data_IF_034986691509
#
_entry.id   IF_034986691509
#
_cell.length_a   1.000
_cell.length_b   1.000
_cell.length_c   1.000
_cell.angle_alpha   90.00
_cell.angle_beta   90.00
_cell.angle_gamma   90.00
#
_symmetry.space_group_name_H-M   'P 1'
#
loop_
_entity.id
_entity.type
_entity.pdbx_description
1 polymer ?
#
# COMPACT_ATOMS: atom_id res chain seq x y z
N UNK A 1 -6.09 39.23 -15.90
CA UNK A 1 -4.34 39.24 -16.26
C UNK A 1 -3.52 38.17 -16.53
N UNK A 2 -3.15 38.16 -17.21
CA UNK A 2 -2.73 37.19 -18.28
C UNK A 2 -1.88 35.84 -17.38
N UNK A 3 -2.02 34.66 -17.93
CA UNK A 3 -1.47 33.82 -17.28
C UNK A 3 -0.56 33.34 -18.14
N UNK A 4 0.48 33.91 -17.62
CA UNK A 4 2.31 33.59 -17.96
C UNK A 4 2.06 32.26 -17.70
N UNK A 5 1.99 31.21 -18.71
CA UNK A 5 3.04 30.06 -18.59
C UNK A 5 4.55 30.33 -18.78
N UNK A 6 4.97 29.28 -17.66
CA UNK A 6 6.85 29.77 -17.71
C UNK A 6 7.30 28.96 -18.74
N UNK A 7 7.91 29.60 -19.29
CA UNK A 7 9.02 29.36 -20.32
C UNK A 7 9.83 28.13 -20.47
N UNK A 8 10.12 27.64 -19.48
CA UNK A 8 10.84 27.14 -19.10
C UNK A 8 10.13 25.31 -19.06
N UNK A 9 9.30 25.59 -18.67
CA UNK A 9 8.03 24.05 -18.27
C UNK A 9 7.61 24.10 -19.50
N UNK A 10 7.70 24.89 -20.61
CA UNK A 10 6.80 24.80 -21.63
C UNK A 10 7.94 23.83 -22.43
N UNK A 11 9.01 24.24 -22.73
CA UNK A 11 10.29 23.71 -23.64
C UNK A 11 10.67 22.29 -22.48
N UNK A 12 10.35 22.11 -21.81
CA UNK A 12 10.22 20.51 -20.69
C UNK A 12 9.74 20.00 -21.34
N UNK A 13 8.24 20.40 -21.58
CA UNK A 13 6.47 19.51 -22.05
C UNK A 13 6.97 19.47 -23.94
N UNK A 14 7.87 20.77 -24.35
CA UNK A 14 7.50 20.19 -25.74
C UNK A 14 9.33 19.20 -26.14
N UNK A 15 9.87 19.37 -25.19
CA UNK A 15 11.33 17.96 -25.40
C UNK A 15 10.34 16.57 -24.98
N UNK A 16 9.40 16.25 -24.28
CA UNK A 16 9.13 15.05 -23.61
C UNK A 16 8.10 14.62 -24.47
N UNK A 17 7.03 15.51 -25.06
CA UNK A 17 6.39 15.58 -26.43
C UNK A 17 7.20 14.69 -27.75
N UNK A 18 8.24 15.85 -27.91
CA UNK A 18 8.99 15.24 -28.55
C UNK A 18 10.16 13.85 -28.89
N UNK A 19 10.42 13.44 -27.60
CA UNK A 19 10.70 12.26 -26.61
C UNK A 19 9.78 11.33 -27.39
N UNK A 20 8.58 11.40 -27.27
CA UNK A 20 7.10 10.53 -26.87
C UNK A 20 6.77 9.87 -28.88
N UNK A 21 7.12 11.50 -29.26
CA UNK A 21 6.92 11.29 -30.96
C UNK A 21 8.32 10.51 -31.50
N UNK A 22 9.07 10.37 -30.61
CA UNK A 22 10.41 8.89 -31.80
C UNK A 22 9.78 7.77 -31.36
N UNK A 23 8.70 7.88 -30.28
CA UNK A 23 8.47 6.11 -30.50
C UNK A 23 7.60 5.93 -30.62
N UNK A 24 6.77 6.93 -31.14
CA UNK A 24 5.39 6.44 -31.88
C UNK A 24 5.30 7.00 -33.40
N UNK A 25 6.54 6.52 -33.86
CA UNK A 25 6.57 6.38 -35.51
C UNK A 25 6.16 5.27 -35.76
N UNK A 26 5.26 4.74 -36.98
CA UNK A 26 4.47 3.39 -37.12
C UNK A 26 5.65 2.79 -37.34
N UNK A 27 4.97 1.55 -37.02
CA UNK A 27 5.07 -0.06 -37.58
C UNK A 27 5.16 0.35 -39.45
N UNK A 28 6.48 0.56 -39.88
CA UNK A 28 6.52 -0.01 -41.66
C UNK A 28 6.12 -1.39 -41.62
N UNK A 29 5.32 -1.64 -41.82
CA UNK A 29 4.96 -3.11 -42.61
C UNK A 29 6.07 -2.69 -44.12
N UNK A 30 7.42 -3.90 -44.26
CA UNK A 30 7.61 -3.56 -45.40
C UNK A 30 7.71 -4.85 -45.52
N UNK A 31 7.23 -5.39 -46.68
CA UNK A 31 6.86 -6.15 -47.50
C UNK A 31 8.01 -7.03 -48.04
N UNK A 32 7.93 -8.18 -48.39
CA UNK A 32 8.10 -9.08 -49.03
C UNK A 32 9.78 -9.02 -50.36
N UNK A 33 10.61 -9.04 -49.83
CA UNK A 33 12.29 -9.05 -50.79
C UNK A 33 12.20 -10.64 -50.45
N UNK A 34 12.49 -11.31 -52.09
CA UNK A 34 13.37 -12.19 -52.17
C UNK A 34 14.44 -12.66 -51.67
N UNK A 35 14.41 -14.32 -51.18
CA UNK A 35 15.83 -15.07 -50.72
C UNK A 35 14.99 -16.47 -51.24
N UNK A 36 14.09 -16.59 -52.40
CA UNK A 36 14.29 -17.58 -53.01
C UNK A 36 15.19 -18.27 -53.53
N UNK A 37 16.21 -18.55 -53.31
CA UNK A 37 17.43 -19.40 -54.21
C UNK A 37 18.85 -19.69 -53.33
N UNK A 38 19.08 -20.50 -52.95
CA UNK A 38 20.05 -21.00 -52.85
C UNK A 38 19.74 -22.33 -51.99
N UNK A 39 20.14 -23.13 -53.16
CA UNK A 39 19.98 -24.65 -52.62
C UNK A 39 21.27 -25.14 -52.22
N UNK A 40 21.03 -25.38 -51.02
CA UNK A 40 21.53 -26.32 -49.98
C UNK A 40 21.06 -27.13 -49.65
N UNK A 41 21.37 -28.37 -50.05
CA UNK A 41 20.95 -29.58 -49.89
C UNK A 41 21.67 -30.18 -48.68
N UNK A 42 21.03 -30.61 -47.60
CA UNK A 42 21.33 -31.43 -46.25
C UNK A 42 22.69 -31.94 -46.70
N UNK A 43 23.35 -31.70 -45.44
CA UNK A 43 24.64 -32.49 -44.65
C UNK A 43 24.07 -33.93 -44.38
N UNK A 44 22.99 -34.41 -44.64
CA UNK A 44 22.48 -35.63 -43.96
C UNK A 44 22.76 -36.90 -45.46
N UNK A 45 23.31 -36.36 -46.68
CA UNK A 45 23.63 -37.43 -47.66
C UNK A 45 25.02 -37.88 -47.79
N UNK A 46 25.95 -37.50 -47.29
CA UNK A 46 27.37 -37.45 -47.54
C UNK A 46 28.15 -38.36 -46.82
N UNK A 47 27.39 -38.92 -45.29
CA UNK A 47 28.01 -39.95 -44.41
C UNK A 47 27.21 -41.16 -44.19
N UNK A 48 26.84 -41.27 -45.18
CA UNK A 48 25.78 -42.78 -45.69
C UNK A 48 26.84 -44.05 -47.38
N UNK A 49 28.05 -42.50 -47.87
CA UNK A 49 28.22 -43.39 -48.61
C UNK A 49 29.76 -43.88 -48.78
N UNK A 50 30.13 -43.71 -47.28
CA UNK A 50 31.44 -44.24 -47.05
C UNK A 50 31.57 -45.59 -45.94
N UNK A 51 30.21 -46.37 -45.46
CA UNK A 51 29.93 -47.14 -45.20
C UNK A 51 29.80 -48.81 -45.33
N UNK A 52 29.94 -49.18 -47.05
CA UNK A 52 29.65 -49.88 -47.69
C UNK A 52 31.13 -50.55 -48.31
N UNK A 53 32.57 -50.12 -47.45
CA UNK A 53 33.72 -51.79 -47.88
C UNK A 53 33.65 -52.14 -46.56
N UNK A 54 33.34 -53.03 -46.49
CA UNK A 54 33.86 -54.73 -46.39
C UNK A 54 35.59 -55.29 -46.40
N UNK A 55 36.21 -55.30 -45.50
CA UNK A 55 37.73 -55.25 -46.03
C UNK A 55 38.04 -56.62 -46.43
N UNK A 56 38.66 -56.43 -47.59
CA UNK A 56 39.43 -57.88 -48.42
C UNK A 56 40.72 -57.84 -47.47
N UNK A 57 40.61 -59.50 -47.01
CA UNK A 57 42.02 -60.06 -46.46
C UNK A 57 43.14 -59.85 -47.46
N UNK A 58 44.56 -59.17 -46.78
CA UNK A 58 45.77 -59.64 -47.56
C UNK A 58 45.87 -60.92 -47.63
N UNK A 59 46.63 -60.83 -49.02
CA UNK A 59 47.43 -62.07 -49.04
C UNK A 59 49.17 -62.13 -48.79
N UNK A 60 49.21 -63.47 -48.14
CA UNK A 60 50.64 -63.30 -47.21
C UNK A 60 51.90 -63.42 -48.68
N UNK A 61 52.99 -63.08 -48.43
CA UNK A 61 54.19 -63.40 -49.52
C UNK A 61 54.29 -64.96 -48.79
N UNK A 62 54.53 -65.44 -50.74
CA UNK A 62 55.26 -66.76 -50.49
C UNK A 62 55.15 -67.71 -51.43
N UNK A 63 55.15 -68.45 -52.37
CA UNK A 63 55.74 -69.48 -53.79
C UNK A 63 55.82 -69.44 -55.01
N UNK A 64 57.12 -68.66 -55.34
CA UNK A 64 57.66 -69.33 -56.28
C UNK A 64 56.66 -70.78 -57.35
N UNK A 65 56.48 -70.10 -58.35
CA UNK A 65 56.72 -70.26 -59.84
C UNK A 65 57.13 -69.84 -61.08
N UNK A 66 58.65 -69.69 -61.51
CA UNK A 66 58.78 -69.58 -62.46
C UNK A 66 58.25 -70.62 -63.92
N UNK A 67 57.37 -69.89 -64.64
CA UNK A 67 57.09 -70.06 -66.23
C UNK A 67 57.25 -69.18 -67.15
N UNK A 68 58.05 -68.91 -67.71
CA UNK A 68 58.95 -68.71 -68.67
C UNK A 68 57.62 -68.32 -70.24
N UNK A 69 58.38 -66.82 -70.69
CA UNK A 69 58.52 -66.73 -71.93
C UNK A 69 57.79 -66.76 -73.56
N UNK A 70 56.82 -66.48 -73.49
CA UNK A 70 57.18 -66.36 -75.46
C UNK A 70 56.09 -64.58 -75.34
N UNK A 71 57.11 -63.67 -76.08
CA UNK A 71 58.09 -63.38 -77.16
C UNK A 71 57.05 -63.38 -78.99
N UNK A 72 56.37 -62.71 -78.55
CA UNK A 72 55.56 -61.99 -80.12
C UNK A 72 55.29 -60.76 -79.69
N UNK A 73 55.72 -59.06 -80.51
CA UNK A 73 56.39 -59.32 -81.19
C UNK A 73 56.33 -57.90 -81.80
N UNK A 74 57.79 -57.22 -82.24
CA UNK A 74 58.23 -56.16 -82.46
C UNK A 74 57.43 -55.35 -83.33
N UNK A 75 56.52 -54.61 -83.43
CA UNK A 75 56.00 -53.51 -84.23
C UNK A 75 56.94 -51.61 -83.77
N UNK A 76 57.12 -50.96 -84.62
CA UNK A 76 57.73 -49.85 -84.68
C UNK A 76 57.51 -48.54 -83.38
N UNK A 77 58.14 -48.87 -82.55
CA UNK A 77 57.87 -47.50 -81.89
C UNK A 77 58.19 -46.29 -81.98
N UNK A 78 57.31 -45.48 -82.58
CA UNK A 78 57.64 -43.90 -82.44
C UNK A 78 56.56 -43.01 -82.17
N UNK A 79 54.98 -43.70 -82.50
CA UNK A 79 53.77 -42.94 -82.19
C UNK A 79 53.52 -43.00 -80.64
N UNK A 80 53.96 -44.32 -80.06
CA UNK A 80 53.53 -44.48 -78.37
C UNK A 80 54.53 -43.25 -77.61
N UNK A 81 55.55 -43.16 -77.82
CA UNK A 81 56.63 -42.32 -77.36
C UNK A 81 56.13 -40.75 -77.30
N UNK A 82 55.46 -40.32 -78.14
CA UNK A 82 54.81 -39.06 -78.55
C UNK A 82 53.38 -38.87 -77.69
N UNK A 83 52.60 -39.95 -77.60
CA UNK A 83 51.54 -40.18 -77.14
C UNK A 83 51.92 -40.47 -75.03
N UNK A 84 52.59 -40.53 -75.57
CA UNK A 84 53.22 -40.98 -73.40
C UNK A 84 53.64 -39.67 -73.55
N UNK A 85 54.52 -38.89 -73.65
CA UNK A 85 55.00 -37.30 -73.37
C UNK A 85 54.29 -36.64 -73.20
N UNK A 86 53.10 -36.50 -74.07
CA UNK A 86 51.74 -35.74 -73.84
C UNK A 86 51.02 -35.98 -72.88
N UNK A 87 51.02 -37.29 -72.57
CA UNK A 87 50.53 -37.86 -70.96
C UNK A 87 51.48 -37.18 -69.65
N UNK A 88 52.54 -37.59 -70.17
CA UNK A 88 53.53 -37.28 -68.80
C UNK A 88 53.66 -35.38 -68.58
N UNK A 89 53.60 -34.89 -69.46
CA UNK A 89 53.23 -33.10 -69.58
C UNK A 89 51.84 -32.51 -69.16
N UNK A 90 50.83 -33.41 -69.44
CA UNK A 90 49.39 -33.26 -68.92
C UNK A 90 49.06 -33.51 -67.32
N UNK A 91 50.06 -34.89 -66.89
CA UNK A 91 50.32 -35.14 -65.24
C UNK A 91 51.26 -34.27 -64.85
N UNK A 92 52.32 -33.77 -65.64
CA UNK A 92 52.79 -32.45 -65.02
C UNK A 92 52.47 -31.57 -64.41
N UNK A 93 51.15 -30.98 -65.28
CA UNK A 93 50.76 -29.58 -65.24
C UNK A 93 49.81 -29.61 -64.43
N UNK A 94 48.81 -30.86 -64.38
CA UNK A 94 48.04 -31.09 -63.30
C UNK A 94 48.63 -31.20 -61.96
N UNK A 95 49.76 -31.86 -61.93
CA UNK A 95 50.46 -31.86 -60.34
C UNK A 95 50.62 -30.75 -60.35
N UNK A 96 51.48 -29.57 -61.01
CA UNK A 96 51.73 -28.16 -60.25
C UNK A 96 50.83 -27.45 -60.23
N UNK A 97 49.12 -27.45 -60.82
CA UNK A 97 48.37 -27.01 -60.77
C UNK A 97 47.90 -27.18 -59.39
N UNK A 98 47.61 -28.43 -58.73
CA UNK A 98 47.47 -28.97 -57.53
C UNK A 98 48.24 -28.69 -56.53
N UNK A 99 49.68 -28.73 -56.72
CA UNK A 99 50.32 -27.85 -55.73
C UNK A 99 50.27 -26.40 -55.11
N UNK A 100 49.77 -25.78 -56.52
CA UNK A 100 49.67 -24.28 -56.04
C UNK A 100 48.44 -24.29 -55.36
N UNK A 101 47.20 -25.20 -56.01
CA UNK A 101 45.56 -24.76 -54.88
C UNK A 101 46.56 -25.73 -53.18
N UNK A 102 46.79 -26.30 -53.31
CA UNK A 102 47.24 -26.84 -51.55
C UNK A 102 47.84 -25.57 -51.18
N UNK A 103 49.51 -24.99 -51.70
CA UNK A 103 49.51 -23.31 -51.42
C UNK A 103 48.63 -22.59 -50.60
N UNK A 104 47.65 -22.44 -51.69
CA UNK A 104 46.90 -21.29 -51.67
C UNK A 104 45.59 -21.67 -50.48
N UNK A 105 44.91 -22.72 -50.45
CA UNK A 105 44.42 -23.23 -49.64
C UNK A 105 44.99 -23.37 -47.96
N UNK A 106 46.29 -23.82 -47.96
CA UNK A 106 47.43 -23.53 -47.02
C UNK A 106 47.32 -22.03 -46.48
N UNK A 107 47.54 -21.25 -47.14
CA UNK A 107 47.60 -19.93 -46.90
C UNK A 107 46.51 -19.03 -46.20
N UNK A 108 45.20 -19.61 -46.75
CA UNK A 108 43.91 -19.14 -46.58
C UNK A 108 43.70 -19.91 -45.29
N UNK A 109 43.73 -21.17 -44.74
CA UNK A 109 44.21 -21.75 -43.41
C UNK A 109 44.76 -20.85 -42.62
N UNK A 110 45.54 -20.34 -43.01
CA UNK A 110 46.43 -19.42 -42.03
C UNK A 110 45.68 -18.32 -41.79
N UNK A 111 45.37 -17.72 -42.77
CA UNK A 111 43.98 -16.60 -42.46
C UNK A 111 43.11 -16.26 -41.45
N UNK A 112 42.42 -17.44 -42.07
CA UNK A 112 41.10 -17.60 -40.92
C UNK A 112 41.77 -18.11 -39.76
N UNK A 113 42.68 -18.80 -39.65
CA UNK A 113 42.83 -19.05 -38.13
C UNK A 113 43.30 -18.19 -37.57
N UNK A 114 43.87 -17.36 -38.16
CA UNK A 114 44.61 -16.01 -37.59
C UNK A 114 43.21 -15.03 -37.02
N UNK A 115 42.18 -14.72 -38.23
CA UNK A 115 40.79 -14.31 -37.88
C UNK A 115 40.27 -14.65 -36.76
N UNK A 116 40.16 -16.11 -36.78
CA UNK A 116 39.36 -16.79 -35.26
C UNK A 116 40.09 -16.24 -33.73
N UNK A 117 41.72 -16.11 -34.09
CA UNK A 117 42.17 -16.18 -32.91
C UNK A 117 41.62 -14.52 -32.30
N UNK A 118 42.01 -13.98 -32.93
CA UNK A 118 41.43 -12.08 -32.93
C UNK A 118 40.10 -12.34 -32.71
N UNK A 119 38.81 -13.22 -33.33
CA UNK A 119 37.37 -12.86 -32.99
C UNK A 119 37.39 -13.70 -31.47
N UNK A 120 38.42 -14.78 -31.30
CA UNK A 120 38.07 -15.08 -30.00
C UNK A 120 38.61 -14.24 -28.86
N UNK A 121 39.67 -13.36 -29.10
CA UNK A 121 40.13 -12.34 -27.82
C UNK A 121 38.93 -11.25 -28.32
N UNK A 122 38.51 -10.92 -28.75
CA UNK A 122 37.49 -9.77 -29.04
C UNK A 122 36.21 -10.24 -28.47
N UNK A 123 35.32 -11.35 -28.13
CA UNK A 123 35.02 -12.23 -27.52
C UNK A 123 34.81 -11.75 -26.01
N UNK A 124 36.12 -12.78 -25.50
CA UNK A 124 37.04 -12.45 -23.87
C UNK A 124 36.44 -11.43 -23.67
N UNK A 125 37.06 -10.07 -24.51
CA UNK A 125 37.32 -8.29 -24.05
C UNK A 125 35.33 -7.94 -24.03
N UNK A 126 34.42 -8.55 -24.96
CA UNK A 126 33.23 -8.01 -24.60
C UNK A 126 33.10 -8.59 -23.36
N UNK A 127 32.59 -10.25 -23.18
CA UNK A 127 32.11 -11.15 -21.91
C UNK A 127 32.81 -10.08 -20.78
N UNK A 128 33.98 -9.88 -20.60
CA UNK A 128 34.85 -8.76 -19.15
C UNK A 128 33.62 -7.62 -19.24
N UNK A 129 33.48 -6.69 -20.35
CA UNK A 129 32.94 -5.66 -20.20
C UNK A 129 31.96 -6.20 -20.10
N UNK A 130 30.93 -6.73 -20.20
CA UNK A 130 29.62 -6.85 -20.29
C UNK A 130 29.40 -7.74 -18.34
N UNK A 131 30.39 -8.18 -18.09
CA UNK A 131 30.68 -8.31 -16.34
C UNK A 131 30.71 -7.68 -15.75
N UNK A 132 31.64 -6.39 -16.10
CA UNK A 132 31.50 -5.08 -15.40
C UNK A 132 30.55 -4.02 -15.71
N UNK A 133 29.39 -4.29 -16.64
CA UNK A 133 28.22 -3.84 -16.65
C UNK A 133 27.46 -4.22 -15.78
N UNK A 134 27.18 -5.54 -15.60
CA UNK A 134 26.33 -6.32 -14.82
C UNK A 134 26.52 -6.10 -13.66
N UNK A 135 27.99 -6.01 -13.16
CA UNK A 135 28.51 -5.54 -11.70
C UNK A 135 27.49 -4.13 -11.24
N UNK A 136 27.78 -2.61 -12.58
CA UNK A 136 27.24 -1.87 -12.24
C UNK A 136 25.83 -1.72 -11.86
N UNK A 137 25.49 -2.22 -12.97
CA UNK A 137 23.63 -2.60 -12.69
C UNK A 137 23.77 -2.98 -11.41
N UNK A 138 23.74 -4.10 -10.78
CA UNK A 138 23.42 -4.81 -9.69
C UNK A 138 23.80 -3.77 -8.71
N UNK A 139 24.65 -3.20 -8.72
CA UNK A 139 25.28 -1.72 -7.52
C UNK A 139 23.83 -0.57 -7.57
N UNK A 140 23.53 -0.43 -8.81
CA UNK A 140 22.63 0.78 -8.90
C UNK A 140 21.49 0.24 -8.80
N UNK A 141 21.11 -1.38 -8.44
CA UNK A 141 19.71 -1.96 -8.42
C UNK A 141 19.57 -2.02 -6.75
N UNK A 142 20.71 -2.10 -6.02
CA UNK A 142 20.93 -2.03 -4.42
C UNK A 142 20.61 -0.69 -3.90
N UNK A 143 21.17 0.58 -4.97
CA UNK A 143 21.20 2.06 -4.13
C UNK A 143 19.26 2.49 -4.32
N UNK A 144 19.05 1.84 -5.67
CA UNK A 144 17.26 2.47 -6.14
C UNK A 144 16.67 1.14 -5.04
N UNK A 145 16.55 0.30 -4.76
CA UNK A 145 15.90 -0.53 -3.37
C UNK A 145 16.44 0.01 -2.35
N UNK A 146 17.03 1.05 -1.59
CA UNK A 146 17.37 1.55 -0.75
C UNK A 146 16.89 2.72 -0.98
N UNK A 147 16.70 3.29 -1.34
CA UNK A 147 16.16 4.90 -2.17
C UNK A 147 14.75 4.56 -2.13
N UNK A 148 14.07 3.68 -2.66
CA UNK A 148 12.34 2.84 -2.32
C UNK A 148 12.30 2.98 -1.12
N UNK A 149 13.31 2.23 0.00
CA UNK A 149 12.93 2.28 1.01
C UNK A 149 12.58 3.27 1.95
N UNK A 150 13.72 3.96 1.85
CA UNK A 150 13.87 5.51 2.46
C UNK A 150 12.66 5.98 1.94
N UNK A 151 12.53 5.97 0.58
CA UNK A 151 11.21 6.88 0.45
C UNK A 151 9.81 6.02 1.34
N UNK A 152 9.33 5.41 0.90
CA UNK A 152 8.45 4.31 1.51
C UNK A 152 8.00 5.00 3.50
N UNK A 153 9.22 5.07 3.95
CA UNK A 153 9.50 5.50 5.42
C UNK A 153 9.01 6.63 5.23
N UNK A 154 9.94 7.98 4.78
CA UNK A 154 9.07 9.10 4.60
C UNK A 154 7.83 9.11 4.27
N UNK A 155 7.23 8.70 3.68
CA UNK A 155 5.31 8.51 3.03
C UNK A 155 4.63 8.08 4.59
N UNK A 156 5.26 6.97 4.74
CA UNK A 156 4.58 6.27 5.78
C UNK A 156 4.98 8.08 7.52
N UNK A 157 5.80 8.90 7.35
CA UNK A 157 5.80 9.34 8.56
C UNK A 157 5.37 11.17 8.35
N UNK A 158 5.38 11.33 6.70
CA UNK A 158 4.07 12.53 6.36
C UNK A 158 2.66 11.64 6.66
N UNK A 159 2.05 10.78 6.54
CA UNK A 159 0.71 10.10 6.81
C UNK A 159 0.45 10.12 8.14
N UNK A 160 1.58 10.42 9.81
CA UNK A 160 1.55 10.18 10.45
C UNK A 160 1.49 11.55 11.14
N UNK A 161 1.98 12.45 10.38
CA UNK A 161 2.23 13.98 10.84
C UNK A 161 0.95 14.55 10.20
N UNK A 162 0.48 14.29 8.49
CA UNK A 162 -1.35 14.96 9.00
C UNK A 162 -1.83 14.48 9.77
N UNK A 163 -1.94 13.07 10.11
CA UNK A 163 -2.86 12.95 11.33
C UNK A 163 -2.48 13.49 12.49
N UNK A 164 -1.60 13.83 12.58
CA UNK A 164 -1.47 14.27 14.22
C UNK A 164 -1.81 15.91 13.43
N UNK A 165 -1.39 16.81 12.72
CA UNK A 165 -2.40 18.04 12.29
C UNK A 165 -3.48 18.21 12.01
N UNK A 166 -4.34 17.06 11.81
CA UNK A 166 -5.82 17.29 11.96
C UNK A 166 -6.42 17.03 13.29
N UNK A 167 -5.40 16.43 14.13
CA UNK A 167 -6.09 16.25 15.91
C UNK A 167 -5.91 17.43 16.52
N UNK A 168 -4.45 18.06 16.25
CA UNK A 168 -4.54 19.50 17.07
C UNK A 168 -5.62 19.99 16.45
N UNK A 169 -5.82 20.18 14.59
CA UNK A 169 -6.59 21.21 14.34
C UNK A 169 -8.16 20.80 15.13
N UNK A 170 -8.59 19.53 15.02
CA UNK A 170 -10.20 19.58 16.30
C UNK A 170 -9.74 20.12 17.33
N UNK A 171 -8.92 19.92 18.23
CA UNK A 171 -8.62 20.27 19.58
C UNK A 171 -8.93 21.68 19.42
N UNK A 172 -7.88 22.45 18.74
CA UNK A 172 -8.02 24.02 18.26
C UNK A 172 -9.45 24.84 17.77
N UNK A 173 -10.25 23.87 17.19
CA UNK A 173 -11.36 24.19 17.04
C UNK A 173 -12.76 23.80 18.17
N UNK A 174 -12.10 22.91 18.39
CA UNK A 174 -12.70 22.49 20.21
C UNK A 174 -12.49 23.61 21.09
N UNK A 175 -11.53 24.55 21.25
CA UNK A 175 -10.91 25.26 22.13
C UNK A 175 -11.41 26.64 21.84
N UNK A 176 -11.63 26.77 20.32
CA UNK A 176 -12.07 28.09 19.68
C UNK A 176 -13.37 28.39 20.38
N UNK A 177 -14.49 27.28 20.14
CA UNK A 177 -15.88 27.28 20.58
C UNK A 177 -16.19 27.48 21.97
N UNK A 178 -15.28 26.47 22.68
CA UNK A 178 -15.22 27.14 24.41
C UNK A 178 -15.03 28.29 24.91
N UNK A 179 -13.70 29.01 24.03
CA UNK A 179 -13.24 30.32 24.28
C UNK A 179 -14.31 31.18 23.91
N UNK A 180 -15.09 31.27 23.09
CA UNK A 180 -16.44 32.23 22.54
C UNK A 180 -17.58 31.82 23.37
N UNK A 181 -17.83 30.76 23.48
CA UNK A 181 -18.88 30.42 25.05
C UNK A 181 -18.48 31.14 26.45
N UNK A 182 -17.51 31.50 26.38
CA UNK A 182 -16.90 31.73 28.00
C UNK A 182 -16.90 33.23 27.76
N UNK A 183 -16.66 33.80 26.93
CA UNK A 183 -17.10 35.21 26.45
C UNK A 183 -17.85 35.72 26.13
N UNK A 184 -18.99 35.18 25.78
CA UNK A 184 -20.86 35.59 25.85
C UNK A 184 -20.96 35.38 27.51
N UNK A 185 -20.64 34.24 28.08
CA UNK A 185 -20.90 34.34 29.49
C UNK A 185 -20.77 35.27 30.00
N UNK A 186 -18.89 36.01 30.39
CA UNK A 186 -18.71 37.19 30.70
C UNK A 186 -19.19 37.93 30.16
N UNK A 187 -19.78 38.35 29.25
CA UNK A 187 -20.87 39.48 28.62
C UNK A 187 -21.79 39.54 29.50
N UNK A 188 -22.64 38.44 29.64
CA UNK A 188 -23.40 38.46 30.24
C UNK A 188 -23.95 38.80 31.66
N UNK A 189 -22.59 38.17 31.88
CA UNK A 189 -22.37 38.37 33.73
C UNK A 189 -22.11 40.26 34.33
N UNK A 190 -21.12 40.11 33.06
CA UNK A 190 -21.35 42.04 33.16
C UNK A 190 -22.07 42.90 32.81
N UNK A 191 -23.58 42.40 32.23
CA UNK A 191 -24.85 42.98 31.90
C UNK A 191 -25.53 42.98 33.15
N UNK A 192 -25.46 41.89 33.99
CA UNK A 192 -26.28 41.27 35.48
C UNK A 192 -25.55 41.92 36.65
N UNK A 193 -24.14 42.23 36.36
CA UNK A 193 -23.83 42.99 37.42
C UNK A 193 -24.14 44.56 37.28
N UNK A 194 -24.33 44.96 36.23
CA UNK A 194 -24.68 46.46 35.83
C UNK A 194 -26.13 46.59 36.81
N UNK A 195 -27.05 45.88 36.22
CA UNK A 195 -28.34 46.13 36.81
C UNK A 195 -28.58 45.59 38.23
N UNK A 196 -27.62 44.44 38.71
CA UNK A 196 -27.76 44.33 40.30
C UNK A 196 -27.50 45.99 40.82
N UNK A 197 -26.14 46.55 40.32
CA UNK A 197 -25.26 48.06 41.01
C UNK A 197 -26.60 49.31 40.59
N UNK A 198 -27.05 49.10 39.77
CA UNK A 198 -28.64 49.97 39.58
C UNK A 198 -29.55 49.36 40.82
N UNK A 199 -29.93 48.38 40.54
CA UNK A 199 -31.32 48.26 41.77
C UNK A 199 -30.48 48.38 43.36
N UNK A 200 -29.17 47.89 43.37
CA UNK A 200 -28.37 48.21 45.02
C UNK A 200 -28.66 50.12 44.81
N UNK A 201 -28.32 50.70 44.17
CA UNK A 201 -28.75 52.51 44.36
C UNK A 201 -29.62 52.58 44.53
N UNK A 202 -31.10 52.31 43.97
CA UNK A 202 -32.23 52.72 44.00
C UNK A 202 -32.48 52.04 45.96
N UNK A 203 -32.30 51.39 46.05
CA UNK A 203 -32.71 50.25 47.23
C UNK A 203 -32.18 51.35 48.40
N UNK A 204 -30.78 51.30 48.02
CA UNK A 204 -30.02 52.47 48.82
C UNK A 204 -30.61 53.86 49.37
N UNK A 205 -31.09 54.52 48.01
CA UNK A 205 -31.94 55.74 47.87
C UNK A 205 -33.63 55.82 49.20
N UNK A 206 -34.05 54.59 48.63
CA UNK A 206 -35.16 54.22 49.26
C UNK A 206 -34.95 54.05 50.81
N UNK A 207 -34.19 53.46 51.11
CA UNK A 207 -33.73 53.33 52.69
C UNK A 207 -33.25 54.66 53.23
N UNK A 208 -32.39 55.33 52.33
CA UNK A 208 -32.06 57.09 53.10
C UNK A 208 -33.52 57.93 53.18
N UNK A 209 -34.15 57.91 52.15
CA UNK A 209 -35.80 58.54 52.75
C UNK A 209 -36.07 57.58 53.70
N UNK A 210 -36.63 56.45 54.11
CA UNK A 210 -36.96 56.19 54.95
C UNK A 210 -36.59 56.49 56.07
N UNK A 211 -35.23 56.19 56.19
CA UNK A 211 -34.84 56.76 57.38
C UNK A 211 -35.00 57.94 57.72
N UNK A 212 -34.72 59.46 56.97
CA UNK A 212 -35.30 60.43 57.09
C UNK A 212 -36.72 60.47 57.73
N UNK A 213 -37.58 59.68 57.18
CA UNK A 213 -39.11 59.27 57.36
C UNK A 213 -39.12 58.86 59.09
N UNK A 214 -38.27 57.64 59.29
CA UNK A 214 -38.56 57.71 60.90
C UNK A 214 -37.82 58.12 61.61
N UNK A 215 -36.74 59.16 61.65
CA UNK A 215 -36.28 60.26 62.57
C UNK A 215 -37.64 61.32 62.59
N UNK A 216 -37.91 61.68 61.46
CA UNK A 216 -39.56 62.68 61.42
C UNK A 216 -40.10 62.13 62.62
N UNK A 217 -40.30 61.09 62.24
CA UNK A 217 -41.61 60.13 62.94
C UNK A 217 -41.13 59.79 65.06
N UNK A 218 -39.79 59.90 65.12
CA UNK A 218 -39.45 59.88 66.04
C UNK A 218 -39.10 61.00 67.04
N UNK A 219 -39.05 62.44 66.21
CA UNK A 219 -39.18 63.57 66.91
C UNK A 219 -40.57 64.02 66.73
N UNK A 220 -41.76 63.50 66.31
CA UNK A 220 -42.89 63.64 66.51
C UNK A 220 -43.29 62.65 67.42
N UNK A 221 -43.33 62.05 68.12
CA UNK A 221 -43.16 60.89 69.33
C UNK A 221 -42.57 61.67 70.16
N UNK A 222 -41.30 62.01 70.40
CA UNK A 222 -40.71 62.89 71.29
C UNK A 222 -41.64 63.95 71.97
N UNK A 223 -41.92 64.58 70.81
CA UNK A 223 -43.12 65.72 71.30
C UNK A 223 -44.19 65.31 71.31
N UNK A 224 -44.72 64.56 70.97
CA UNK A 224 -46.74 63.55 71.72
C UNK A 224 -46.09 63.50 73.12
N UNK A 225 -44.59 62.56 73.48
CA UNK A 225 -44.38 62.37 75.10
C UNK A 225 -44.81 63.22 75.73
N UNK A 226 -43.73 64.46 75.33
CA UNK A 226 -43.43 65.42 76.20
C UNK A 226 -44.79 66.31 76.39
N UNK A 227 -45.76 66.26 75.55
CA UNK A 227 -47.00 67.19 75.85
C UNK A 227 -47.81 65.92 76.66
N UNK A 228 -47.75 64.63 76.52
CA UNK A 228 -48.51 64.65 77.60
C UNK A 228 -47.55 64.16 79.15
N UNK A 229 -46.89 64.31 78.78
CA UNK A 229 -45.90 64.59 80.34
C UNK A 229 -46.70 65.83 80.98
N UNK A 230 -46.23 66.96 79.87
CA UNK A 230 -46.95 68.23 80.49
C UNK A 230 -48.67 68.02 80.94
N UNK A 231 -49.52 67.55 80.53
CA UNK A 231 -50.87 67.17 80.45
C UNK A 231 -50.92 66.34 81.26
N UNK A 232 -50.16 65.51 81.89
CA UNK A 232 -50.29 64.52 83.11
C UNK A 232 -49.54 65.75 84.53
N UNK A 233 -49.18 65.87 84.19
CA UNK A 233 -48.12 67.04 85.53
C UNK A 233 -49.55 68.78 84.91
N UNK A 234 -50.19 68.96 84.48
CA UNK A 234 -51.68 70.18 84.89
C UNK A 234 -52.55 69.38 85.18
N UNK A 235 -52.93 67.87 84.98
CA UNK A 235 -54.54 66.95 85.42
C UNK A 235 -54.26 67.03 86.82
N UNK A 236 -52.39 66.54 87.01
CA UNK A 236 -52.04 66.27 88.38
C UNK A 236 -52.40 67.67 89.28
N UNK A 237 -52.76 68.68 88.68
CA UNK A 237 -53.48 70.39 89.22
C UNK A 237 -54.27 70.69 89.21
N UNK A 238 -54.87 69.91 88.21
CA UNK A 238 -56.56 69.93 88.83
C UNK A 238 -57.47 69.05 89.57
N UNK A 239 -56.32 67.73 89.93
CA UNK A 239 -57.21 66.81 91.14
C UNK A 239 -57.36 67.07 92.21
N UNK A 240 -57.79 68.68 92.45
CA UNK A 240 -57.78 69.49 93.44
C UNK A 240 -59.18 69.92 94.01
N UNK A 241 -60.17 69.81 92.81
CA UNK A 241 -61.78 69.76 93.50
C UNK A 241 -62.48 69.16 92.45
N UNK A 242 -63.59 69.25 93.11
CA UNK A 242 -64.83 68.74 93.04
C UNK A 242 -65.03 67.27 92.21
N UNK A 243 -65.61 66.26 93.21
CA UNK A 243 -66.70 64.83 93.24
C UNK A 243 -67.93 65.15 92.89
N UNK A 244 -67.98 64.78 91.46
CA UNK A 244 -69.53 64.38 90.54
C UNK A 244 -69.24 62.69 90.38
N UNK A 245 -70.07 61.83 90.84
CA UNK A 245 -70.68 60.75 89.78
C UNK A 245 -71.60 60.82 89.17
N UNK A 246 -70.94 60.00 87.65
CA UNK A 246 -71.72 60.07 86.41
C UNK A 246 -71.28 58.62 86.23
N UNK A 247 -71.63 57.59 86.28
CA UNK A 247 -72.82 57.13 85.17
C UNK A 247 -72.58 56.53 84.53
N UNK A 248 -72.51 55.33 84.35
CA UNK A 248 -72.84 54.05 82.86
C UNK A 248 -71.38 54.21 82.22
N UNK A 249 -71.49 52.75 81.43
CA UNK A 249 -71.23 51.83 80.62
C UNK A 249 -69.59 51.62 80.20
N UNK A 250 -69.14 50.56 80.64
CA UNK A 250 -68.22 50.40 80.12
C UNK A 250 -68.90 49.53 78.53
N UNK A 251 -68.80 50.43 77.41
CA UNK A 251 -69.15 49.79 76.15
C UNK A 251 -68.00 48.99 75.84
N UNK A 252 -67.78 47.77 75.89
CA UNK A 252 -66.92 46.48 75.33
C UNK A 252 -66.22 47.57 74.10
N UNK A 253 -65.08 47.96 73.76
CA UNK A 253 -64.04 48.05 72.63
C UNK A 253 -63.60 47.14 72.23
N UNK A 254 -64.40 46.60 71.72
CA UNK A 254 -64.18 45.21 70.51
C UNK A 254 -62.24 45.52 70.04
N UNK A 255 -61.63 44.96 71.09
CA UNK A 255 -60.15 44.84 70.40
C UNK A 255 -60.43 43.62 69.16
N UNK A 256 -61.07 44.07 68.05
CA UNK A 256 -60.59 43.03 66.86
C UNK A 256 -59.53 43.10 66.60
N UNK A 257 -58.55 42.36 67.15
CA UNK A 257 -57.68 41.85 66.77
C UNK A 257 -57.56 41.62 65.16
N UNK A 258 -56.63 42.64 64.80
CA UNK A 258 -56.45 42.79 63.17
C UNK A 258 -55.83 41.25 62.76
N UNK A 259 -56.33 40.33 62.33
CA UNK A 259 -56.40 39.30 61.60
C UNK A 259 -55.37 39.64 60.25
N UNK A 260 -54.69 39.74 60.70
CA UNK A 260 -53.25 39.42 59.08
C UNK A 260 -53.77 37.98 58.75
N UNK A 261 -54.62 38.81 57.32
CA UNK A 261 -55.39 37.66 56.22
C UNK A 261 -54.10 37.08 56.07
N UNK A 262 -54.00 35.62 56.62
CA UNK A 262 -53.06 34.83 55.73
C UNK A 262 -53.74 34.64 54.34
N UNK A 263 -53.58 35.95 53.57
CA UNK A 263 -53.06 35.57 52.14
C UNK A 263 -52.37 34.79 51.81
N UNK A 264 -52.76 33.48 51.33
CA UNK A 264 -52.05 32.50 50.93
C UNK A 264 -51.97 33.16 49.33
N UNK A 265 -51.29 33.92 49.19
CA UNK A 265 -51.18 33.94 47.64
C UNK A 265 -49.90 33.33 47.62
N UNK A 266 -50.47 31.56 47.46
CA UNK A 266 -49.13 31.29 46.18
C UNK A 266 -49.11 32.18 45.21
N UNK A 267 -48.32 32.76 45.22
CA UNK A 267 -47.03 33.24 44.23
C UNK A 267 -46.49 32.61 43.55
N UNK A 268 -47.03 32.15 42.45
CA UNK A 268 -46.16 30.60 41.70
C UNK A 268 -44.61 31.38 41.58
N UNK A 269 -43.63 30.90 42.41
CA UNK A 269 -42.63 30.88 42.10
C UNK A 269 -42.11 30.33 40.35
N UNK A 270 -41.85 31.62 40.04
CA UNK A 270 -41.23 31.58 38.59
C UNK A 270 -40.59 30.23 38.54
N UNK A 271 -41.35 29.41 37.47
CA UNK A 271 -40.69 27.80 37.24
C UNK A 271 -39.43 28.20 37.10
N UNK A 272 -38.76 27.56 37.97
CA UNK A 272 -37.54 27.38 37.52
C UNK A 272 -37.13 25.93 36.60
N UNK A 273 -37.56 26.25 35.33
CA UNK A 273 -37.37 25.74 34.42
C UNK A 273 -35.93 26.08 34.18
N UNK A 274 -35.26 25.65 35.03
CA UNK A 274 -33.43 25.12 34.91
C UNK A 274 -33.87 24.50 33.83
N UNK A 275 -33.22 24.72 32.45
CA UNK A 275 -32.74 23.02 32.06
C UNK A 275 -31.82 22.51 32.91
N UNK A 276 -32.15 22.41 34.25
CA UNK A 276 -30.89 21.36 34.65
C UNK A 276 -29.60 20.52 33.88
N UNK A 277 -28.75 20.93 33.84
CA UNK A 277 -27.11 20.22 33.49
C UNK A 277 -27.29 19.39 33.44
N UNK A 278 -28.06 18.39 32.78
CA UNK A 278 -27.96 16.52 32.84
C UNK A 278 -26.58 16.07 31.49
N UNK A 279 -25.97 16.51 31.47
CA UNK A 279 -25.02 16.48 30.80
C UNK A 279 -23.85 15.43 31.93
N UNK A 280 -22.87 16.11 33.07
CA UNK A 280 -22.08 15.59 33.45
C UNK A 280 -22.52 14.19 34.49
N UNK A 281 -23.91 14.44 34.78
CA UNK A 281 -24.60 13.32 35.63
C UNK A 281 -24.77 11.74 35.35
N UNK A 282 -25.31 12.38 34.37
CA UNK A 282 -25.98 11.08 33.15
C UNK A 282 -24.81 10.53 32.83
N UNK A 283 -23.39 11.25 31.77
CA UNK A 283 -22.47 10.19 31.93
C UNK A 283 -21.70 9.50 32.84
N UNK A 284 -21.62 10.09 33.84
CA UNK A 284 -20.97 9.72 35.11
C UNK A 284 -21.83 7.92 35.36
N UNK A 285 -23.18 8.03 34.80
CA UNK A 285 -24.10 6.69 35.49
C UNK A 285 -23.87 5.72 34.49
N UNK A 286 -23.62 6.44 33.06
CA UNK A 286 -22.96 5.91 31.91
C UNK A 286 -21.98 4.89 31.76
N UNK A 287 -20.71 5.59 32.61
CA UNK A 287 -19.20 5.45 32.31
C UNK A 287 -18.99 4.05 33.69
N UNK A 288 -19.94 4.38 34.53
CA UNK A 288 -19.93 3.17 35.70
C UNK A 288 -20.53 1.91 35.15
N UNK A 289 -21.83 2.18 34.61
CA UNK A 289 -22.70 1.22 33.44
C UNK A 289 -21.81 0.00 32.63
N UNK A 290 -21.34 1.29 31.72
CA UNK A 290 -20.00 0.69 31.46
C UNK A 290 -19.04 -0.12 31.85
N UNK A 291 -17.99 0.36 32.74
CA UNK A 291 -17.52 -0.35 33.44
C UNK A 291 -17.52 -1.91 34.40
N UNK A 292 -19.09 -1.77 34.83
CA UNK A 292 -19.33 -2.70 35.24
C UNK A 292 -19.72 -4.14 34.34
N UNK A 293 -20.36 -3.51 33.17
CA UNK A 293 -20.45 -4.18 31.84
C UNK A 293 -19.19 -4.85 31.47
N UNK A 294 -18.01 -4.26 30.99
CA UNK A 294 -17.14 -4.69 30.56
C UNK A 294 -15.87 -5.50 31.73
N UNK A 295 -16.33 -4.97 33.06
CA UNK A 295 -15.79 -5.99 34.15
C UNK A 295 -16.23 -7.02 34.35
N UNK A 296 -17.91 -7.21 33.62
CA UNK A 296 -18.18 -8.80 33.33
C UNK A 296 -17.74 -9.61 32.59
N UNK A 297 -17.68 -8.93 31.44
CA UNK A 297 -17.04 -9.37 30.27
C UNK A 297 -16.10 -10.28 30.05
N UNK A 298 -15.29 -9.35 31.26
CA UNK A 298 -13.88 -9.46 31.17
C UNK A 298 -13.57 -10.43 32.41
N UNK A 299 -14.41 -11.06 33.42
CA UNK A 299 -14.27 -11.41 34.27
C UNK A 299 -13.63 -11.34 35.29
N UNK A 300 -13.53 -9.67 35.60
CA UNK A 300 -11.93 -9.31 36.55
C UNK A 300 -13.05 -9.43 37.78
N UNK A 301 -12.13 -10.23 38.68
CA UNK A 301 -12.18 -10.03 40.31
C UNK A 301 -11.80 -8.46 40.72
N UNK A 302 -11.22 -8.06 40.48
CA UNK A 302 -10.75 -6.55 41.09
C UNK A 302 -10.18 -5.65 39.93
N UNK A 303 -10.28 -4.30 40.43
CA UNK A 303 -10.11 -3.12 40.09
C UNK A 303 -8.62 -3.52 39.33
N UNK A 304 -8.07 -3.89 39.70
CA UNK A 304 -6.13 -4.18 39.07
C UNK A 304 -6.60 -5.47 37.88
N UNK A 305 -6.62 -6.15 38.01
CA UNK A 305 -7.38 -7.64 37.29
C UNK A 305 -7.98 -6.67 36.09
N UNK A 306 -9.32 -6.01 36.28
CA UNK A 306 -9.88 -5.48 35.49
C UNK A 306 -8.84 -4.91 34.26
N UNK A 307 -8.26 -3.30 34.41
CA UNK A 307 -7.31 -3.06 33.53
C UNK A 307 -5.87 -3.54 33.22
N UNK A 308 -5.39 -4.48 33.88
CA UNK A 308 -4.71 -5.25 33.43
C UNK A 308 -5.30 -6.29 32.27
N UNK A 309 -6.30 -6.43 32.37
CA UNK A 309 -7.36 -7.58 30.90
C UNK A 309 -7.81 -6.57 29.83
N UNK A 310 -8.37 -4.95 30.24
CA UNK A 310 -8.46 -4.54 29.53
C UNK A 310 -6.99 -3.74 28.90
N UNK A 311 -6.23 -3.85 29.08
CA UNK A 311 -4.90 -3.69 28.50
C UNK A 311 -4.54 -4.60 27.41
N UNK A 312 -4.58 -5.83 28.00
CA UNK A 312 -4.33 -7.37 26.72
C UNK A 312 -5.31 -6.81 25.95
N UNK A 313 -6.61 -6.91 25.87
CA UNK A 313 -7.60 -6.46 24.69
C UNK A 313 -7.23 -5.46 23.82
N UNK A 314 -6.60 -4.73 24.62
CA UNK A 314 -6.47 -3.41 23.40
C UNK A 314 -5.24 -3.85 22.64
N UNK A 315 -4.21 -4.74 23.37
CA UNK A 315 -3.00 -4.76 22.50
C UNK A 315 -3.18 -5.76 21.37
N UNK A 316 -4.13 -6.64 21.77
CA UNK A 316 -5.24 -7.93 21.03
C UNK A 316 -5.43 -7.30 19.95
N UNK A 317 -6.57 -6.26 20.46
CA UNK A 317 -7.20 -5.64 19.23
C UNK A 317 -6.70 -4.92 18.34
N UNK A 318 -5.11 -3.91 18.34
CA UNK A 318 -4.08 -3.66 17.81
C UNK A 318 -3.66 -4.02 17.09
N UNK A 319 -3.29 -5.66 17.25
CA UNK A 319 -2.31 -6.97 16.95
C UNK A 319 -3.96 -6.90 15.35
N UNK A 320 -4.88 -6.86 16.10
CA UNK A 320 -6.20 -7.84 15.24
C UNK A 320 -6.01 -6.48 14.05
N UNK A 321 -6.27 -5.11 14.27
CA UNK A 321 -6.79 -4.06 13.65
C UNK A 321 -4.87 -3.79 12.66
N UNK A 322 -3.82 -4.50 13.01
CA UNK A 322 -2.52 -4.57 11.92
C UNK A 322 -2.82 -5.27 11.05
N UNK A 323 -3.72 -6.61 11.48
CA UNK A 323 -3.75 -8.14 10.79
C UNK A 323 -4.70 -7.94 9.63
N UNK A 324 -6.05 -7.11 9.75
CA UNK A 324 -7.29 -6.78 8.95
C UNK A 324 -6.92 -6.06 7.95
N UNK A 325 -5.69 -5.03 8.50
CA UNK A 325 -5.15 -4.17 7.11
C UNK A 325 -4.20 -4.66 6.43
N UNK A 326 -3.69 -6.01 6.64
CA UNK A 326 -2.47 -7.18 5.83
C UNK A 326 -3.79 -7.73 4.78
N UNK A 327 -5.13 -8.42 5.50
CA UNK A 327 -6.17 -9.16 5.27
C UNK A 327 -6.87 -8.12 3.60
N UNK A 328 -7.19 -6.78 4.69
CA UNK A 328 -7.52 -5.67 3.21
C UNK A 328 -6.88 -5.45 2.14
N UNK A 329 -5.06 -5.42 2.42
CA UNK A 329 -4.27 -5.43 1.02
C UNK A 329 -4.25 -6.17 0.58
N UNK A 330 -4.49 -7.76 1.06
CA UNK A 330 -3.74 -8.84 -0.17
C UNK A 330 -5.43 -9.19 -0.38
N UNK A 331 -6.65 -8.63 0.25
CA UNK A 331 -7.87 -9.08 -0.83
C UNK A 331 -7.79 -7.90 -1.96
N UNK A 332 -7.43 -6.60 -1.79
CA UNK A 332 -7.53 -5.87 -2.59
C UNK A 332 -6.36 -6.19 -4.49
N UNK A 333 -5.51 -6.75 -4.01
CA UNK A 333 -4.26 -7.50 -4.72
C UNK A 333 -4.88 -8.33 -5.03
N UNK A 334 -5.47 -9.74 -4.77
CA UNK A 334 -5.93 -10.39 -5.35
C UNK A 334 -7.21 -10.39 -6.02
N UNK A 335 -8.00 -9.34 -5.98
CA UNK A 335 -9.10 -8.73 -6.64
C UNK A 335 -8.62 -8.01 -8.09
N UNK A 336 -7.05 -7.35 -8.03
CA UNK A 336 -6.45 -6.71 -9.03
C UNK A 336 -6.08 -7.94 -9.65
N UNK A 337 -5.56 -8.75 -9.26
CA UNK A 337 -4.64 -9.74 -10.20
C UNK A 337 -5.31 -11.14 -10.70
N UNK A 338 -6.58 -11.00 -10.40
CA UNK A 338 -7.48 -12.20 -10.45
C UNK A 338 -7.65 -11.29 -12.21
N UNK A 339 -8.40 -12.91 -12.64
CA UNK A 339 -9.47 -12.54 -13.75
C UNK A 339 -10.32 -11.67 -13.58
N UNK A 340 -11.06 -10.78 -14.77
CA UNK A 340 -12.23 -9.89 -14.42
C UNK A 340 -13.46 -11.28 -14.39
N UNK A 341 -14.64 -11.42 -13.01
CA UNK A 341 -15.79 -11.92 -13.27
C UNK A 341 -15.32 -13.12 -11.97
N UNK A 342 -14.02 -13.09 -11.34
CA UNK A 342 -13.56 -14.37 -10.32
C UNK A 342 -14.17 -13.73 -8.84
N UNK A 343 -14.59 -12.78 -8.75
CA UNK A 343 -15.40 -12.41 -7.88
C UNK A 343 -16.23 -11.22 -7.59
N UNK A 344 -17.34 -11.95 -7.46
CA UNK A 344 -19.13 -10.83 -7.31
C UNK A 344 -19.02 -10.18 -6.18
N UNK A 345 -18.28 -10.31 -5.63
CA UNK A 345 -18.04 -9.20 -3.99
C UNK A 345 -16.68 -9.65 -3.54
N UNK A 346 -16.75 -9.10 -2.27
CA UNK A 346 -15.10 -9.00 -1.84
C UNK A 346 -14.68 -10.13 -1.40
N UNK A 347 -13.67 -10.87 -1.59
CA UNK A 347 -13.48 -11.88 -1.09
C UNK A 347 -13.45 -11.76 0.40
N UNK A 348 -13.80 -12.78 1.21
CA UNK A 348 -13.53 -13.60 2.61
C UNK A 348 -12.20 -14.18 2.44
N UNK A 349 -11.61 -13.71 3.58
CA UNK A 349 -10.39 -14.47 4.74
C UNK A 349 -9.97 -15.59 3.82
N UNK A 350 -10.99 -16.30 3.88
CA UNK A 350 -11.04 -17.97 3.76
C UNK A 350 -10.63 -18.01 2.28
N UNK A 351 -11.32 -17.16 1.07
CA UNK A 351 -11.29 -17.16 -0.40
C UNK A 351 -9.37 -16.82 -1.02
N UNK A 352 -9.75 -16.03 -0.10
CA UNK A 352 -8.30 -14.97 -0.17
C UNK A 352 -7.07 -16.01 0.73
N UNK A 353 -7.14 -16.86 1.45
CA UNK A 353 -6.16 -18.02 1.66
C UNK A 353 -6.36 -19.12 0.56
N UNK A 354 -7.38 -19.62 0.02
CA UNK A 354 -7.66 -20.72 -1.26
C UNK A 354 -6.90 -19.77 -1.79
N UNK A 355 -6.81 -19.06 -2.46
CA UNK A 355 -6.51 -18.35 -4.02
C UNK A 355 -5.29 -18.10 -3.80
N UNK A 356 -4.58 -18.05 -2.66
CA UNK A 356 -2.92 -17.18 -2.51
C UNK A 356 -2.25 -19.12 -2.51
N UNK A 357 -3.29 -19.93 -1.36
CA UNK A 357 -2.45 -21.44 -1.49
C UNK A 357 -2.49 -22.16 -2.50
N UNK A 358 -3.49 -21.71 -3.99
CA UNK A 358 -3.31 -22.79 -5.35
C UNK A 358 -2.37 -21.87 -6.20
N UNK A 359 -2.34 -20.04 -6.19
CA UNK A 359 -1.33 -19.88 -6.54
C UNK A 359 0.23 -20.31 -6.61
N UNK A 360 0.03 -20.91 -4.83
CA UNK A 360 1.56 -21.19 -4.51
C UNK A 360 1.46 -22.61 -4.89
N UNK A 361 0.67 -23.56 -4.94
CA UNK A 361 0.79 -24.72 -5.52
C UNK A 361 1.06 -24.57 -6.87
N UNK A 362 0.48 -23.66 -7.59
CA UNK A 362 0.79 -23.72 -9.11
C UNK A 362 2.57 -23.23 -9.90
N UNK A 363 2.62 -22.12 -8.35
CA UNK A 363 3.96 -21.52 -8.67
C UNK A 363 5.24 -22.74 -8.65
N UNK A 364 4.94 -23.86 -7.31
CA UNK A 364 5.52 -25.05 -7.05
C UNK A 364 5.45 -25.81 -7.78
N UNK A 365 4.31 -25.92 -8.56
CA UNK A 365 4.55 -27.03 -9.80
C UNK A 365 5.31 -26.74 -11.06
N UNK A 366 5.08 -25.28 -11.25
CA UNK A 366 6.09 -24.62 -12.27
C UNK A 366 7.27 -24.94 -12.04
N UNK A 367 7.73 -24.41 -10.51
CA UNK A 367 9.32 -24.45 -10.31
C UNK A 367 9.72 -25.64 -10.19
N UNK A 368 9.17 -27.04 -9.98
CA UNK A 368 9.10 -28.55 -9.81
C UNK A 368 9.63 -28.96 -11.64
N UNK A 369 8.23 -27.83 -12.54
CA UNK A 369 8.57 -28.47 -13.81
C UNK A 369 10.15 -27.44 -14.74
N UNK A 370 10.43 -26.20 -14.21
CA UNK A 370 10.92 -25.80 -14.58
C UNK A 370 12.44 -25.89 -13.84
N UNK A 371 12.63 -26.66 -12.65
CA UNK A 371 13.97 -27.27 -12.01
C UNK A 371 14.81 -28.11 -12.79
N UNK A 372 14.84 -28.43 -14.39
CA UNK A 372 15.17 -29.73 -14.67
C UNK A 372 14.97 -30.79 -14.28
N UNK A 373 14.45 -31.05 -13.10
CA UNK A 373 13.84 -32.36 -12.75
C UNK A 373 13.17 -33.32 -13.40
N UNK A 374 12.25 -32.76 -13.91
CA UNK A 374 11.31 -33.43 -15.10
C UNK A 374 12.08 -33.83 -15.72
N UNK A 375 12.50 -32.80 -17.05
CA UNK A 375 13.20 -32.95 -17.85
C UNK A 375 14.57 -34.16 -17.34
N UNK A 376 15.21 -33.49 -16.94
CA UNK A 376 16.32 -34.95 -16.27
C UNK A 376 15.93 -36.19 -16.38
N UNK A 377 14.87 -36.53 -15.84
CA UNK A 377 13.65 -37.74 -15.38
C UNK A 377 13.34 -38.04 -16.99
N UNK A 378 12.84 -36.86 -18.01
CA UNK A 378 12.96 -37.56 -19.27
C UNK A 378 14.14 -37.82 -19.99
N UNK A 379 15.20 -37.22 -19.63
CA UNK A 379 16.35 -37.82 -20.78
C UNK A 379 16.92 -38.81 -20.14
N UNK A 380 17.15 -39.43 -18.56
CA UNK A 380 17.08 -40.76 -18.08
C UNK A 380 15.95 -41.87 -18.40
N UNK A 381 14.69 -41.33 -18.47
CA UNK A 381 13.45 -42.52 -19.12
C UNK A 381 14.26 -42.68 -20.80
N UNK A 382 14.13 -41.55 -21.38
CA UNK A 382 14.12 -41.71 -22.67
C UNK A 382 15.95 -42.45 -23.43
N UNK A 383 16.97 -41.95 -22.32
CA UNK A 383 17.94 -41.94 -22.60
C UNK A 383 18.96 -40.93 -23.69
N UNK A 384 18.54 -40.00 -24.06
CA UNK A 384 18.92 -38.97 -24.91
C UNK A 384 18.98 -37.35 -23.76
N UNK A 385 19.57 -36.57 -24.31
CA UNK A 385 20.05 -35.51 -23.72
C UNK A 385 19.65 -34.43 -24.75
N UNK A 386 19.26 -34.88 -25.99
CA UNK A 386 18.82 -33.83 -27.31
C UNK A 386 17.59 -33.81 -27.02
N UNK A 387 16.70 -32.39 -26.95
CA UNK A 387 15.28 -32.18 -26.74
C UNK A 387 14.84 -33.13 -28.49
N UNK A 388 15.23 -32.32 -29.53
CA UNK A 388 14.93 -33.20 -30.71
C UNK A 388 14.44 -34.71 -30.73
N UNK A 389 15.51 -35.36 -30.48
CA UNK A 389 15.23 -36.89 -30.40
C UNK A 389 14.38 -37.49 -29.26
N UNK A 390 14.03 -36.42 -28.33
CA UNK A 390 13.64 -36.44 -27.21
C UNK A 390 12.12 -36.47 -27.90
N UNK A 391 11.34 -35.26 -28.57
CA UNK A 391 10.14 -35.06 -29.23
C UNK A 391 10.19 -36.41 -30.12
N UNK A 392 10.56 -37.25 -31.62
CA UNK A 392 10.80 -37.71 -32.09
C UNK A 392 10.66 -39.46 -30.91
N UNK A 393 11.33 -39.22 -29.71
CA UNK A 393 10.98 -40.84 -29.57
C UNK A 393 9.96 -40.61 -28.69
N UNK A 394 9.21 -39.36 -28.03
CA UNK A 394 7.81 -39.57 -27.29
C UNK A 394 6.86 -39.80 -28.32
N UNK A 395 6.75 -38.71 -29.51
CA UNK A 395 6.35 -39.24 -30.49
C UNK A 395 6.07 -40.18 -31.41
N UNK A 396 6.65 -41.33 -31.26
CA UNK A 396 6.97 -42.77 -31.93
C UNK A 396 6.20 -43.36 -30.48
N UNK A 397 6.37 -43.06 -29.82
CA UNK A 397 5.92 -43.82 -28.46
C UNK A 397 4.00 -43.66 -28.32
N UNK A 398 3.97 -42.17 -28.40
CA UNK A 398 2.22 -42.06 -28.51
C UNK A 398 1.67 -42.49 -29.97
N UNK A 399 2.32 -42.69 -31.35
CA UNK A 399 2.07 -43.29 -32.25
C UNK A 399 1.87 -44.46 -31.95
N UNK A 400 2.55 -45.38 -31.84
CA UNK A 400 2.61 -46.42 -30.88
C UNK A 400 1.49 -47.43 -30.21
N UNK A 401 1.78 -46.24 -28.77
CA UNK A 401 0.43 -46.58 -28.20
C UNK A 401 -1.09 -46.14 -28.60
N UNK A 402 -1.10 -45.48 -29.62
CA UNK A 402 -2.35 -45.15 -30.63
C UNK A 402 -2.47 -46.31 -31.62
N UNK A 403 -1.84 -47.25 -31.86
CA UNK A 403 -1.49 -48.45 -32.55
C UNK A 403 -1.41 -49.92 -32.17
N UNK A 404 -1.55 -50.00 -30.91
CA UNK A 404 -1.52 -51.09 -29.47
C UNK A 404 -2.72 -51.49 -29.34
N UNK A 405 -4.39 -50.61 -29.65
CA UNK A 405 -5.17 -51.10 -29.16
C UNK A 405 -6.42 -51.60 -30.00
N UNK A 406 -5.53 -51.98 -31.00
CA UNK A 406 -6.38 -53.14 -32.69
C UNK A 406 -5.60 -54.77 -32.40
N UNK A 407 -4.92 -55.01 -31.44
CA UNK A 407 -4.31 -56.31 -31.52
C UNK A 407 -4.29 -57.15 -30.23
N UNK A 408 -5.83 -57.56 -30.05
CA UNK A 408 -5.57 -58.69 -28.97
C UNK A 408 -6.70 -59.85 -29.85
N UNK A 409 -6.19 -61.10 -30.28
CA UNK A 409 -6.71 -62.03 -30.41
C UNK A 409 -8.26 -62.53 -29.67
#
# INVERSE_FOLDING_TARGET
MSDKENPRLQKRLDKLKEAHRKFESPIIEDDQSDLSKSGYASEKSLYEAYSSYSPRSRPVYGSLEWVSYEQESITPVANDLNINQSYFNKMTQIQESLYAEIETLKNDKKTLSNENIQLRAKIQDLEKQNDSQSDKIQKKDKELNKLIFDKDMLLKAEEDLKKMIEDIRKKHEFVSKENNEIKQAIELLKHEKREILKTTREVEIKNESMQKTLKIKEEDIKNLQQTLSELESSTGKFKGTSSQKLGTKTSKLHVKKLEIPEIRGISESPERKKPLQLSDRTDEILYKNLYLEAKKLLSAENSTDFYEKIVKVKDIYAKYNKLKKFIDKLSDMIVQCSPSGSFTRDPSTHQIWKWVTRLLEEYMKLKQSISGESYAKLCQILNTESVEEMIEKVAYLQNTRSRGVLRNP
#
